data_IF_052821845510
#
_entry.id   IF_052821845510
#
_cell.length_a   1.000
_cell.length_b   1.000
_cell.length_c   1.000
_cell.angle_alpha   90.00
_cell.angle_beta   90.00
_cell.angle_gamma   90.00
#
_symmetry.space_group_name_H-M   'P 1'
#
loop_
_entity.id
_entity.type
_entity.pdbx_description
1 polymer ?
#
# COMPACT_ATOMS: atom_id res chain seq x y z
N UNK A 1 -8.45 -8.52 -0.37
CA UNK A 1 -7.81 -8.03 -0.65
C UNK A 1 -8.26 -7.72 -2.24
N UNK A 2 -8.65 -6.68 -2.49
CA UNK A 2 -8.64 -6.32 -4.23
C UNK A 2 -7.15 -5.84 -4.86
N UNK A 3 -7.68 -6.26 -6.35
CA UNK A 3 -6.62 -5.48 -6.92
C UNK A 3 -6.59 -4.67 -8.72
N UNK A 4 -5.74 -4.15 -9.17
CA UNK A 4 -6.44 -3.85 -10.28
C UNK A 4 -4.86 -3.30 -11.11
N UNK A 5 -4.81 -2.95 -12.52
CA UNK A 5 -3.46 -2.47 -12.85
C UNK A 5 -3.79 -0.59 -13.02
N UNK A 6 -3.20 0.20 -12.95
CA UNK A 6 -3.12 1.46 -13.59
C UNK A 6 -1.95 1.63 -14.66
N UNK A 7 -1.99 2.95 -15.42
CA UNK A 7 -0.94 3.24 -16.06
C UNK A 7 -0.58 4.69 -15.47
N UNK A 8 1.21 4.83 -15.37
CA UNK A 8 1.75 6.33 -14.92
C UNK A 8 1.12 7.21 -16.51
N UNK A 9 1.35 8.42 -16.03
CA UNK A 9 1.33 9.32 -16.99
C UNK A 9 2.55 9.12 -18.11
N UNK A 10 3.40 8.12 -17.99
CA UNK A 10 3.99 7.33 -18.78
C UNK A 10 3.94 6.32 -19.74
N UNK A 11 2.63 5.84 -19.61
CA UNK A 11 2.12 4.58 -19.46
C UNK A 11 2.81 3.58 -19.39
N UNK A 12 3.48 3.41 -18.21
CA UNK A 12 3.80 2.48 -17.37
C UNK A 12 2.79 1.58 -16.66
N UNK A 13 2.52 0.40 -16.77
CA UNK A 13 1.68 -0.10 -15.89
C UNK A 13 2.09 -0.46 -14.74
N UNK A 14 1.24 -0.46 -13.33
CA UNK A 14 1.92 -0.30 -11.89
C UNK A 14 0.44 -1.45 -11.28
N UNK A 15 0.99 -1.80 -10.51
CA UNK A 15 -0.33 -3.08 -9.75
C UNK A 15 -0.76 -2.22 -8.20
N UNK A 16 -2.00 -2.14 -8.52
CA UNK A 16 -2.48 -1.44 -7.57
C UNK A 16 -2.91 -2.56 -6.26
N UNK A 17 -3.22 -3.01 -5.25
CA UNK A 17 -3.96 -3.48 -4.35
C UNK A 17 -4.45 -3.06 -2.78
N UNK A 18 -5.29 -3.40 -2.60
CA UNK A 18 -6.25 -2.69 -1.31
C UNK A 18 -6.35 -3.72 -0.13
N UNK A 19 -6.93 -3.30 0.94
CA UNK A 19 -6.93 -4.19 2.04
C UNK A 19 -7.30 -3.69 3.24
N UNK A 20 -7.81 -3.95 4.32
CA UNK A 20 -7.32 -3.65 5.76
C UNK A 20 -6.43 -4.39 5.99
N UNK A 21 -5.89 -3.79 7.71
CA UNK A 21 -4.75 -4.26 8.18
C UNK A 21 -4.71 -3.38 9.75
N UNK A 22 -3.59 -3.88 10.21
CA UNK A 22 -2.74 -2.85 11.04
C UNK A 22 -1.20 -2.97 10.88
N UNK A 23 -0.72 -1.67 11.15
CA UNK A 23 0.19 -1.24 11.09
C UNK A 23 1.34 -2.05 11.77
N UNK A 24 2.04 -2.26 12.04
CA UNK A 24 2.75 -3.49 12.83
C UNK A 24 4.35 -3.13 13.02
N UNK A 25 4.76 -2.52 12.35
CA UNK A 25 5.91 -1.96 12.37
C UNK A 25 6.05 -0.78 10.99
N UNK A 26 7.53 0.15 11.98
CA UNK A 26 7.84 1.22 10.84
C UNK A 26 9.61 1.36 10.83
N UNK A 27 10.10 1.18 10.03
CA UNK A 27 11.41 0.96 9.82
C UNK A 27 12.10 1.82 8.61
N UNK A 28 13.04 2.80 9.60
CA UNK A 28 13.44 3.50 8.56
C UNK A 28 15.08 2.73 7.48
N UNK A 29 14.80 3.34 6.09
CA UNK A 29 15.28 2.52 5.07
C UNK A 29 16.08 3.56 4.71
N UNK A 30 17.28 3.60 4.01
CA UNK A 30 18.12 4.37 3.02
C UNK A 30 19.42 4.67 3.45
N UNK A 31 20.51 5.50 2.94
CA UNK A 31 21.31 6.57 3.91
C UNK A 31 20.82 7.55 4.16
N UNK A 32 21.33 7.58 5.67
CA UNK A 32 20.84 8.97 6.14
C UNK A 32 21.38 10.17 4.92
N UNK A 33 21.09 11.36 4.92
CA UNK A 33 21.61 12.73 4.73
C UNK A 33 22.54 13.54 4.96
N UNK A 34 23.07 14.41 5.01
CA UNK A 34 24.43 15.08 5.99
C UNK A 34 23.77 14.98 7.54
N UNK A 35 22.81 15.25 7.96
CA UNK A 35 22.17 15.24 9.47
C UNK A 35 21.99 13.96 9.80
N UNK A 36 22.09 12.46 9.25
CA UNK A 36 21.40 11.58 9.63
C UNK A 36 19.75 11.06 9.11
N UNK A 37 19.54 12.23 8.63
CA UNK A 37 18.02 11.65 8.54
C UNK A 37 17.43 11.20 6.99
N UNK A 38 16.39 9.58 7.00
CA UNK A 38 16.71 8.64 6.71
C UNK A 38 15.42 9.21 5.60
N UNK A 39 15.35 9.78 4.03
CA UNK A 39 14.89 9.79 3.09
C UNK A 39 13.24 8.66 3.20
N UNK A 40 13.14 7.24 3.79
CA UNK A 40 12.74 6.66 3.53
C UNK A 40 12.05 5.42 4.99
N UNK A 41 10.88 5.29 4.81
CA UNK A 41 10.92 4.06 5.82
C UNK A 41 10.01 3.18 5.49
N UNK A 42 9.70 1.89 5.55
CA UNK A 42 8.71 0.55 5.22
C UNK A 42 8.50 0.57 6.36
N UNK A 43 7.07 0.71 5.71
CA UNK A 43 5.98 1.06 6.74
C UNK A 43 5.50 -1.54 6.36
N UNK A 44 5.45 -1.82 7.61
CA UNK A 44 4.65 -2.90 7.34
C UNK A 44 3.63 -3.29 8.19
N UNK A 45 2.58 -3.80 7.39
CA UNK A 45 0.91 -3.99 7.54
C UNK A 45 0.94 -5.42 7.85
N UNK A 46 -0.13 -6.07 8.97
CA UNK A 46 -0.28 -7.22 8.98
C UNK A 46 -1.97 -7.04 8.55
N UNK A 47 -1.97 -7.49 7.67
CA UNK A 47 -3.16 -7.87 6.96
C UNK A 47 -4.42 -8.25 7.73
N UNK A 48 -5.57 -8.26 7.60
CA UNK A 48 -6.80 -8.78 8.11
C UNK A 48 -6.81 -10.25 7.74
N UNK A 49 -7.32 -10.88 8.59
CA UNK A 49 -7.48 -12.28 7.98
C UNK A 49 -8.76 -12.24 6.55
N UNK A 50 -8.45 -13.08 6.08
CA UNK A 50 -9.69 -13.09 4.21
C UNK A 50 -10.70 -14.38 5.47
N UNK A 51 -12.20 -13.72 5.22
CA UNK A 51 -12.55 -14.87 5.62
C UNK A 51 -12.29 -16.09 5.16
N UNK A 52 -12.94 -17.60 5.92
CA UNK A 52 -12.63 -18.56 4.81
C UNK A 52 -11.07 -19.16 4.76
N UNK A 53 -10.21 -18.60 5.61
CA UNK A 53 -8.74 -18.50 5.11
C UNK A 53 -8.26 -19.48 6.99
N UNK A 54 -7.69 -20.10 6.85
CA UNK A 54 -7.39 -20.52 8.59
C UNK A 54 -6.18 -19.23 8.99
N UNK A 55 -6.96 -18.68 10.11
CA UNK A 55 -6.09 -18.16 11.37
C UNK A 55 -4.40 -18.07 11.34
N UNK A 56 -4.03 -19.01 10.92
CA UNK A 56 -2.84 -19.69 11.57
C UNK A 56 -1.55 -18.91 10.56
N UNK A 57 -2.19 -18.52 9.82
CA UNK A 57 -1.21 -17.88 8.02
C UNK A 57 -1.60 -16.53 8.75
N UNK A 58 -0.48 -15.78 8.87
CA UNK A 58 -0.26 -14.54 8.98
C UNK A 58 0.31 -13.59 7.60
N UNK A 59 -0.80 -12.62 7.27
CA UNK A 59 -0.20 -12.10 5.78
C UNK A 59 0.84 -10.79 6.50
N UNK A 60 1.76 -10.35 6.11
CA UNK A 60 2.07 -8.63 6.01
C UNK A 60 2.59 -8.31 4.95
N UNK A 61 2.45 -6.69 4.54
CA UNK A 61 2.56 -6.63 3.43
C UNK A 61 4.08 -5.39 3.61
N UNK A 62 4.64 -4.85 2.84
CA UNK A 62 5.48 -3.98 3.08
C UNK A 62 5.74 -3.19 1.88
N UNK A 63 5.61 -1.69 2.30
CA UNK A 63 5.68 -0.63 1.36
C UNK A 63 6.36 0.67 1.85
N UNK A 64 7.44 1.46 1.23
CA UNK A 64 7.88 2.56 1.16
C UNK A 64 7.09 3.29 1.28
N UNK A 65 7.60 4.76 2.93
CA UNK A 65 6.90 5.87 2.11
C UNK A 65 7.94 6.78 2.48
N UNK A 66 7.81 8.22 2.06
CA UNK A 66 8.87 9.03 2.25
C UNK A 66 8.64 9.92 3.85
N UNK A 67 9.93 9.63 4.02
CA UNK A 67 9.92 10.49 5.77
C UNK A 67 9.16 12.17 5.59
N UNK A 68 8.95 12.47 4.76
CA UNK A 68 8.33 14.17 4.04
C UNK A 68 6.74 14.04 4.00
N UNK A 69 6.48 12.65 3.57
CA UNK A 69 5.26 12.77 2.90
C UNK A 69 4.25 12.44 4.33
N UNK A 70 2.97 13.45 4.38
CA UNK A 70 1.79 13.15 5.47
C UNK A 70 1.73 11.45 5.83
N UNK A 71 1.51 10.41 4.57
CA UNK A 71 1.39 8.85 5.15
C UNK A 71 2.60 8.77 6.09
N UNK A 72 3.09 9.17 6.36
CA UNK A 72 4.64 8.50 7.19
C UNK A 72 4.19 9.19 9.09
N UNK A 73 3.73 10.07 8.82
CA UNK A 73 3.12 10.50 10.27
C UNK A 73 1.66 9.56 10.38
N UNK A 74 0.82 9.29 9.72
CA UNK A 74 0.05 8.22 9.75
C UNK A 74 0.47 6.62 10.00
N UNK A 75 0.96 7.03 9.40
CA UNK A 75 1.80 4.93 9.83
C UNK A 75 2.22 5.11 11.25
N UNK A 76 3.02 6.53 11.75
CA UNK A 76 3.34 6.57 12.91
C UNK A 76 2.31 6.19 13.77
N UNK A 77 1.47 7.02 13.81
CA UNK A 77 -0.44 7.01 14.39
C UNK A 77 -0.50 5.64 14.07
N UNK A 78 -0.80 4.92 13.18
CA UNK A 78 -1.02 3.30 13.42
C UNK A 78 -0.01 2.57 13.99
N UNK A 79 1.12 2.99 13.60
CA UNK A 79 1.57 1.83 15.07
C UNK A 79 1.50 1.83 16.51
N UNK A 80 1.51 3.40 16.89
CA UNK A 80 1.06 3.79 18.39
C UNK A 80 -0.75 3.51 18.94
N UNK A 81 -0.95 3.66 17.93
CA UNK A 81 -2.66 3.39 18.13
C UNK A 81 -3.28 1.92 18.09
N UNK A 82 -2.47 0.61 17.29
CA UNK A 82 -2.47 -0.04 16.78
C UNK A 82 -4.34 -0.70 16.45
N UNK A 83 -5.17 0.65 15.74
CA UNK A 83 -5.69 0.32 15.33
C UNK A 83 -5.99 0.20 14.07
N UNK A 84 -7.12 -0.59 13.32
CA UNK A 84 -7.36 -1.01 11.83
C UNK A 84 -7.38 -0.22 10.82
N UNK A 85 -6.46 -0.28 9.97
CA UNK A 85 -6.29 0.99 8.56
C UNK A 85 -7.13 0.25 7.25
N UNK A 86 -7.53 1.23 6.88
CA UNK A 86 -7.86 1.02 5.45
C UNK A 86 -6.84 1.04 4.77
N UNK A 87 -5.89 0.16 3.90
CA UNK A 87 -4.48 0.58 2.79
C UNK A 87 -4.41 0.65 1.20
N UNK A 88 -3.76 1.22 0.57
CA UNK A 88 -3.42 1.12 -0.52
C UNK A 88 -1.90 1.17 -0.77
N UNK A 89 -1.57 0.40 -2.04
CA UNK A 89 -0.22 -0.14 -1.94
C UNK A 89 -0.15 0.03 -3.52
N UNK A 90 0.93 0.68 -4.13
CA UNK A 90 1.26 0.27 -5.22
C UNK A 90 2.60 -0.28 -6.01
N UNK A 91 2.80 -1.12 -6.93
CA UNK A 91 4.25 -1.88 -6.85
C UNK A 91 5.02 -1.26 -8.45
N UNK A 92 5.45 -0.47 -8.17
CA UNK A 92 5.88 -0.35 -9.36
C UNK A 92 7.07 -1.14 -9.63
N UNK A 93 7.72 -1.73 -10.88
CA UNK A 93 8.41 -2.20 -11.63
C UNK A 93 9.94 -1.42 -11.27
N UNK A 94 10.73 -2.41 -10.74
CA UNK A 94 12.35 -1.46 -10.76
C UNK A 94 12.40 -1.02 -11.97
N UNK A 95 13.60 -0.18 -12.30
CA UNK A 95 13.92 0.11 -13.59
C UNK A 95 14.86 -0.56 -14.12
N UNK A 96 15.04 -1.78 -13.72
CA UNK A 96 15.85 -3.01 -14.37
C UNK A 96 15.05 -4.08 -14.57
N UNK A 97 13.76 -3.86 -14.57
CA UNK A 97 12.84 -4.87 -15.31
C UNK A 97 12.06 -4.50 -16.54
N UNK A 98 12.54 -5.33 -17.72
CA UNK A 98 12.10 -5.07 -18.96
C UNK A 98 10.51 -4.74 -18.83
N UNK A 99 10.12 -2.99 -19.77
CA UNK A 99 8.87 -3.34 -19.85
C UNK A 99 7.87 -4.03 -20.79
N UNK A 100 8.00 -4.35 -21.30
CA UNK A 100 7.68 -6.16 -22.29
C UNK A 100 7.23 -7.07 -21.38
N UNK A 101 7.49 -7.12 -20.51
CA UNK A 101 7.01 -8.74 -18.98
C UNK A 101 5.93 -7.52 -18.78
N UNK A 102 4.80 -8.51 -17.87
CA UNK A 102 3.53 -8.13 -18.05
C UNK A 102 3.68 -7.54 -16.47
N UNK A 103 3.12 -6.39 -15.79
CA UNK A 103 3.68 -6.28 -14.09
C UNK A 103 2.88 -7.25 -13.45
N UNK A 104 1.89 -8.28 -13.57
CA UNK A 104 1.00 -9.23 -13.25
C UNK A 104 1.71 -10.64 -12.96
N UNK A 105 3.11 -10.49 -14.06
CA UNK A 105 3.67 -12.10 -13.96
C UNK A 105 5.06 -11.86 -13.20
N UNK A 106 5.09 -10.84 -13.02
CA UNK A 106 6.44 -10.34 -11.76
C UNK A 106 6.23 -10.70 -10.60
N UNK A 107 7.52 -11.03 -10.14
CA UNK A 107 7.57 -11.53 -8.71
C UNK A 107 7.78 -9.96 -7.65
N UNK A 108 6.54 -10.02 -7.32
CA UNK A 108 6.47 -8.45 -6.43
C UNK A 108 7.64 -7.78 -5.32
N UNK A 109 8.32 -9.40 -5.23
CA UNK A 109 9.08 -9.02 -3.92
C UNK A 109 10.68 -8.70 -4.51
N UNK A 110 10.89 -9.14 -5.73
CA UNK A 110 12.53 -8.64 -6.30
C UNK A 110 12.50 -8.20 -7.15
N UNK A 111 11.35 -8.21 -7.87
CA UNK A 111 11.19 -7.45 -9.51
C UNK A 111 10.36 -5.75 -9.28
N UNK A 112 9.54 -5.85 -8.25
CA UNK A 112 8.73 -4.55 -7.83
C UNK A 112 9.56 -3.59 -6.85
N UNK A 113 9.18 -2.06 -6.48
CA UNK A 113 9.12 -1.31 -5.37
C UNK A 113 7.65 -0.85 -5.35
N UNK A 114 7.16 -1.71 -3.61
CA UNK A 114 6.14 -1.19 -3.15
C UNK A 114 5.87 -0.05 -2.91
N UNK A 115 5.04 0.94 -2.72
CA UNK A 115 4.80 2.67 -2.52
C UNK A 115 3.66 2.39 -1.54
N UNK A 116 3.32 3.32 -0.15
CA UNK A 116 2.15 3.67 0.02
C UNK A 116 1.73 4.72 -0.51
N UNK A 117 0.24 4.39 -0.63
CA UNK A 117 -0.39 5.44 -1.50
C UNK A 117 -1.63 6.05 -0.47
N UNK A 118 -2.22 5.00 0.61
CA UNK A 118 -3.05 5.99 1.60
C UNK A 118 -3.19 5.09 2.40
N UNK A 119 -3.55 5.21 3.55
CA UNK A 119 -3.59 4.81 5.19
C UNK A 119 -4.59 5.31 5.94
N UNK A 120 -5.73 5.07 5.79
CA UNK A 120 -6.55 5.68 6.61
C UNK A 120 -7.50 4.72 7.75
N UNK A 121 -7.80 5.51 8.78
CA UNK A 121 -8.62 4.75 10.02
C UNK A 121 -10.01 4.29 9.69
N UNK A 122 -9.51 2.72 9.91
CA UNK A 122 -11.14 2.46 9.81
C UNK A 122 -11.90 2.55 11.30
N UNK A 123 -12.70 3.79 11.09
CA UNK A 123 -13.58 4.25 12.08
C UNK A 123 -14.55 2.78 12.32
N UNK A 124 -14.42 2.59 13.92
CA UNK A 124 -15.56 1.06 14.27
C UNK A 124 -17.04 1.49 14.43
N UNK A 125 -17.93 2.11 13.35
CA UNK A 125 -18.86 2.68 13.48
C UNK A 125 -19.34 2.25 11.85
N UNK A 126 -19.64 0.69 11.81
CA UNK A 126 -20.11 0.17 10.74
C UNK A 126 -20.56 -1.80 11.25
N UNK A 127 -21.17 -1.86 11.81
CA UNK A 127 -22.58 -2.49 11.31
C UNK A 127 -23.09 -2.03 9.90
N UNK A 128 -23.43 -2.13 9.14
CA UNK A 128 -23.97 -1.64 7.72
C UNK A 128 -22.67 -0.86 6.60
N UNK A 129 -22.31 -1.57 5.43
CA UNK A 129 -22.84 -1.06 3.88
C UNK A 129 -22.11 -0.19 3.69
N UNK A 130 -20.73 -0.10 3.53
CA UNK A 130 -20.35 0.91 2.15
C UNK A 130 -20.16 0.57 0.65
N UNK A 131 -20.99 0.02 0.17
CA UNK A 131 -20.73 0.61 -1.29
C UNK A 131 -20.36 1.45 -1.85
N UNK A 132 -19.00 0.95 -2.06
CA UNK A 132 -18.20 1.94 -2.40
C UNK A 132 -18.52 2.15 -3.97
N UNK A 133 -19.35 3.54 -4.70
CA UNK A 133 -20.01 3.69 -5.98
C UNK A 133 -18.91 4.15 -6.33
N UNK A 134 -18.49 3.31 -7.71
CA UNK A 134 -17.62 3.78 -8.62
C UNK A 134 -18.56 4.15 -9.69
N UNK A 135 -18.75 5.56 -9.89
CA UNK A 135 -19.32 6.33 -11.21
C UNK A 135 -18.28 7.44 -11.16
N UNK A 136 -17.20 7.35 -11.99
CA UNK A 136 -17.08 8.20 -12.48
C UNK A 136 -17.98 8.81 -13.78
N UNK A 137 -18.32 10.36 -14.27
CA UNK A 137 -18.52 10.59 -14.98
C UNK A 137 -18.33 10.36 -16.39
N UNK A 138 -19.25 9.93 -17.72
CA UNK A 138 -18.79 10.89 -18.94
C UNK A 138 -20.17 11.41 -19.46
N UNK A 139 -20.34 12.39 -19.95
CA UNK A 139 -21.19 13.10 -20.94
C UNK A 139 -21.79 12.55 -22.22
N UNK A 140 -23.23 13.18 -22.20
CA UNK A 140 -23.02 13.94 -23.64
C UNK A 140 -24.88 14.76 -23.74
N UNK A 141 -24.53 15.54 -24.55
CA UNK A 141 -26.27 16.40 -24.90
C UNK A 141 -26.82 16.94 -23.96
#
# INVERSE_FOLDING_TARGET
MLGWIEDDADGRSFLMRSSTGRVSALLPVGLGDEHGDLPFHTVVIEVDPIAGRPRSVRLSIRARVRASDPLHREAQAGLADEHRRAWLIAWHRHSWVPDEVQITSLDLQSDTQAWLVSLELVSSNAGESAQIRATGGVEHE
#
